data_IF_386613173014
#
_entry.id   IF_386613173014
#
_cell.length_a   1.000
_cell.length_b   1.000
_cell.length_c   1.000
_cell.angle_alpha   90.00
_cell.angle_beta   90.00
_cell.angle_gamma   90.00
#
_symmetry.space_group_name_H-M   'P 1'
#
loop_
_entity.id
_entity.type
_entity.pdbx_description
1 polymer ?
#
# COMPACT_ATOMS: atom_id res chain seq x y z
N UNK A 1 -8.48 26.71 -57.31
CA UNK A 1 -7.38 26.53 -56.61
C UNK A 1 -7.56 27.49 -55.41
N UNK A 2 -7.93 26.85 -54.31
CA UNK A 2 -8.52 27.44 -53.07
C UNK A 2 -7.49 27.77 -52.27
N UNK A 3 -6.44 28.85 -51.83
CA UNK A 3 -5.71 28.89 -50.70
C UNK A 3 -6.65 29.21 -49.38
N UNK A 4 -6.79 28.13 -48.63
CA UNK A 4 -7.18 28.26 -46.90
C UNK A 4 -6.05 28.87 -46.47
N UNK A 5 -6.17 30.32 -45.93
CA UNK A 5 -5.27 30.62 -45.04
C UNK A 5 -6.20 30.25 -43.39
N UNK A 6 -5.20 29.52 -42.41
CA UNK A 6 -5.73 29.06 -41.12
C UNK A 6 -5.60 30.27 -40.05
N UNK A 7 -7.29 30.65 -40.02
CA UNK A 7 -7.61 31.63 -38.80
C UNK A 7 -6.93 31.06 -37.36
N UNK A 8 -5.85 31.38 -37.22
CA UNK A 8 -5.86 31.16 -35.47
C UNK A 8 -6.61 32.42 -35.04
N UNK A 9 -7.66 31.42 -33.97
CA UNK A 9 -8.62 31.86 -32.86
C UNK A 9 -7.86 31.06 -31.95
N UNK A 10 -7.73 31.71 -30.37
CA UNK A 10 -6.67 31.42 -29.68
C UNK A 10 -7.81 30.11 -28.49
N UNK A 11 -7.40 29.39 -28.46
CA UNK A 11 -7.96 28.34 -27.21
C UNK A 11 -7.13 28.75 -25.85
N UNK A 12 -7.82 29.95 -25.35
CA UNK A 12 -7.71 29.96 -23.73
C UNK A 12 -8.05 28.67 -22.97
N UNK A 13 -7.06 27.78 -22.68
CA UNK A 13 -7.18 27.05 -21.21
C UNK A 13 -5.72 25.83 -21.03
N UNK A 14 -4.67 26.79 -21.42
CA UNK A 14 -3.85 26.30 -20.53
C UNK A 14 -4.00 26.09 -19.26
N UNK A 15 -4.04 25.34 -18.44
CA UNK A 15 -4.11 25.15 -16.93
C UNK A 15 -2.97 25.46 -16.89
N UNK A 16 -2.09 26.71 -16.19
CA UNK A 16 -0.75 26.63 -16.04
C UNK A 16 -0.82 25.52 -14.94
N UNK A 17 0.26 24.62 -14.73
CA UNK A 17 0.82 24.34 -13.91
C UNK A 17 1.67 25.40 -13.37
N UNK A 18 1.64 25.48 -11.48
CA UNK A 18 2.73 26.06 -11.20
C UNK A 18 4.08 25.87 -11.41
N UNK A 19 5.24 26.76 -11.41
CA UNK A 19 6.43 26.28 -11.69
C UNK A 19 6.88 25.51 -10.91
N UNK A 20 7.55 24.26 -11.96
CA UNK A 20 7.74 23.08 -10.88
C UNK A 20 8.77 23.26 -9.87
N UNK A 21 8.51 23.30 -8.96
CA UNK A 21 8.96 22.57 -7.41
C UNK A 21 9.43 21.40 -7.85
N UNK A 22 11.17 21.24 -7.47
CA UNK A 22 11.69 20.78 -7.47
C UNK A 22 11.43 19.39 -6.57
N UNK A 23 11.30 18.18 -7.16
CA UNK A 23 10.52 17.29 -5.64
C UNK A 23 11.88 16.80 -4.60
N UNK A 24 11.58 17.25 -3.45
CA UNK A 24 12.20 16.87 -2.35
C UNK A 24 13.02 15.48 -2.18
N UNK A 25 12.42 14.80 -2.57
CA UNK A 25 12.37 12.98 -2.71
C UNK A 25 12.32 12.14 -3.92
N UNK A 26 12.80 11.58 -4.69
CA UNK A 26 12.98 11.01 -5.85
C UNK A 26 13.84 9.39 -5.32
N UNK A 27 12.48 8.35 -5.78
CA UNK A 27 12.38 6.75 -5.82
C UNK A 27 12.22 6.06 -6.75
N UNK A 28 12.47 5.08 -7.40
CA UNK A 28 12.05 3.87 -8.01
C UNK A 28 11.56 2.95 -7.74
N UNK A 29 10.38 2.70 -7.65
CA UNK A 29 9.70 1.45 -7.51
C UNK A 29 10.11 0.26 -8.62
N UNK A 30 10.64 -0.14 -7.49
CA UNK A 30 10.97 -2.26 -8.25
C UNK A 30 10.08 -3.09 -8.18
N UNK A 31 9.84 -4.22 -9.00
CA UNK A 31 9.62 -5.42 -8.43
C UNK A 31 10.47 -6.33 -8.53
N UNK A 32 10.97 -7.34 -7.78
CA UNK A 32 11.43 -8.60 -7.95
C UNK A 32 10.92 -10.01 -7.94
N UNK A 33 10.72 -10.74 -9.03
CA UNK A 33 10.38 -11.82 -9.71
C UNK A 33 9.03 -11.52 -10.12
N UNK A 34 8.78 -12.73 -10.80
CA UNK A 34 7.19 -12.69 -11.57
C UNK A 34 6.39 -14.20 -10.07
N UNK A 35 5.59 -13.59 -9.21
CA UNK A 35 4.46 -12.83 -9.58
C UNK A 35 4.57 -11.39 -8.18
N UNK A 36 5.27 -10.83 -7.77
CA UNK A 36 5.24 -9.52 -7.03
C UNK A 36 5.18 -9.93 -5.68
N UNK A 37 6.34 -11.28 -5.47
CA UNK A 37 6.72 -11.71 -3.77
C UNK A 37 7.05 -10.50 -3.03
N UNK A 38 8.06 -9.41 -4.11
CA UNK A 38 8.91 -8.43 -3.29
C UNK A 38 8.91 -6.93 -4.20
N UNK A 39 8.36 -5.79 -3.27
CA UNK A 39 9.26 -4.98 -4.06
C UNK A 39 10.02 -4.05 -3.16
N UNK A 40 10.59 -2.90 -3.89
CA UNK A 40 11.22 -2.08 -3.14
C UNK A 40 11.38 -0.94 -3.82
N UNK A 41 11.34 0.44 -2.99
CA UNK A 41 11.71 1.41 -3.46
C UNK A 41 13.61 2.15 -3.21
N UNK A 42 13.74 2.21 -4.43
CA UNK A 42 15.33 3.09 -4.37
C UNK A 42 15.74 4.30 -5.29
N UNK A 43 16.62 5.08 -4.47
CA UNK A 43 16.92 6.32 -5.61
C UNK A 43 17.04 6.23 -6.75
N UNK A 44 17.86 5.26 -6.69
CA UNK A 44 18.83 4.31 -8.30
C UNK A 44 18.62 3.07 -8.14
N UNK A 45 19.13 2.79 -9.68
CA UNK A 45 19.38 1.10 -9.93
C UNK A 45 20.33 0.75 -8.85
N UNK A 46 21.38 0.66 -9.10
CA UNK A 46 22.64 0.74 -8.18
C UNK A 46 22.32 1.19 -6.35
N UNK A 47 21.80 2.04 -5.91
CA UNK A 47 21.75 2.54 -4.62
C UNK A 47 21.03 1.37 -4.04
N UNK A 48 21.18 1.46 -2.68
CA UNK A 48 20.51 0.33 -1.47
C UNK A 48 18.82 0.80 -1.42
N UNK A 49 18.39 0.49 -0.99
CA UNK A 49 16.25 0.39 -0.98
C UNK A 49 16.16 1.37 0.04
N UNK A 50 15.59 1.88 -0.01
CA UNK A 50 15.48 3.08 1.03
C UNK A 50 14.12 2.41 1.99
N UNK A 51 12.99 1.44 1.54
CA UNK A 51 11.55 0.54 1.81
C UNK A 51 11.86 -0.76 1.09
N UNK A 52 11.46 -1.73 1.56
CA UNK A 52 11.11 -2.61 1.25
C UNK A 52 10.09 -3.32 1.53
N UNK A 53 9.06 -4.33 0.54
CA UNK A 53 7.71 -4.56 0.59
C UNK A 53 8.09 -6.54 0.34
N UNK A 54 7.53 -7.05 1.45
CA UNK A 54 7.65 -8.53 1.44
C UNK A 54 6.25 -8.73 1.25
N UNK A 55 5.80 -9.41 0.65
CA UNK A 55 4.29 -10.14 -0.10
C UNK A 55 4.56 -11.71 -0.40
N UNK A 56 3.13 -12.23 0.33
CA UNK A 56 3.26 -13.52 -0.01
C UNK A 56 2.50 -13.81 -0.76
N UNK A 57 2.74 -14.72 -2.60
CA UNK A 57 1.61 -14.77 -3.22
C UNK A 57 1.85 -16.12 -3.11
N UNK A 58 1.04 -17.22 -3.68
CA UNK A 58 -0.32 -16.70 -3.91
C UNK A 58 -1.26 -16.29 -3.25
N UNK A 59 -2.23 -15.61 -2.91
CA UNK A 59 -3.05 -15.43 -1.85
C UNK A 59 -4.43 -15.21 -2.82
N UNK A 60 -5.12 -16.58 -2.22
CA UNK A 60 -6.72 -17.20 -2.69
C UNK A 60 -7.53 -16.23 -2.27
N UNK A 61 -7.51 -15.97 -1.51
CA UNK A 61 -8.03 -14.92 -0.71
C UNK A 61 -7.80 -13.43 0.03
N UNK A 62 -8.68 -12.69 0.16
CA UNK A 62 -8.68 -11.46 0.66
C UNK A 62 -7.83 -11.57 1.73
N UNK A 63 -8.06 -12.56 3.23
CA UNK A 63 -7.30 -12.55 4.26
C UNK A 63 -6.08 -12.74 4.45
N UNK A 64 -5.66 -13.42 3.05
CA UNK A 64 -4.37 -13.85 2.43
C UNK A 64 -3.27 -13.16 1.76
N UNK A 65 -4.02 -11.83 1.28
CA UNK A 65 -2.89 -10.44 1.00
C UNK A 65 -2.72 -9.81 2.57
N UNK A 66 -1.59 -10.19 3.01
CA UNK A 66 -0.69 -9.77 4.18
C UNK A 66 0.91 -9.12 3.77
N UNK A 67 1.06 -8.46 2.96
CA UNK A 67 2.15 -7.87 2.68
C UNK A 67 2.59 -6.84 4.19
N UNK A 68 4.41 -6.96 4.62
CA UNK A 68 5.06 -6.42 5.15
C UNK A 68 5.85 -5.41 4.55
N UNK A 69 5.61 -4.15 5.14
CA UNK A 69 6.92 -3.22 4.68
C UNK A 69 7.43 -2.69 5.76
N UNK A 70 8.67 -2.25 5.34
CA UNK A 70 10.35 -2.33 5.64
C UNK A 70 10.48 -0.92 5.55
N UNK A 71 11.24 -0.47 6.79
CA UNK A 71 12.27 0.85 6.24
C UNK A 71 13.65 0.71 6.21
N UNK A 72 14.69 0.28 5.26
CA UNK A 72 15.99 0.11 4.66
C UNK A 72 15.63 -1.51 3.41
N UNK A 73 16.58 -2.01 3.12
CA UNK A 73 17.08 -2.90 1.84
C UNK A 73 15.83 -4.26 2.43
N UNK A 74 16.60 -5.75 2.01
CA UNK A 74 16.05 -6.83 1.85
C UNK A 74 16.04 -7.11 3.12
N UNK A 75 15.07 -7.14 4.10
CA UNK A 75 15.48 -8.14 5.84
C UNK A 75 16.06 -8.86 5.63
N UNK A 76 15.99 -9.90 4.76
CA UNK A 76 16.95 -11.26 5.05
C UNK A 76 18.02 -10.87 4.92
N UNK A 77 18.82 -9.89 4.72
CA UNK A 77 20.13 -9.93 4.44
C UNK A 77 20.85 -8.36 5.04
N UNK A 78 19.66 -7.64 5.32
CA UNK A 78 20.25 -6.42 6.50
C UNK A 78 19.58 -6.12 7.23
N UNK A 79 20.12 -6.71 8.79
CA UNK A 79 19.98 -6.60 9.93
C UNK A 79 19.08 -5.41 10.56
N UNK A 80 19.61 -4.28 10.00
CA UNK A 80 19.44 -2.97 10.94
C UNK A 80 17.77 -2.97 10.06
N UNK A 81 17.12 -3.54 9.01
CA UNK A 81 15.80 -3.04 8.72
C UNK A 81 14.85 -2.86 9.33
N UNK A 82 14.29 -2.14 9.45
CA UNK A 82 13.40 -2.40 10.60
C UNK A 82 11.71 -2.10 10.10
N UNK A 83 10.74 -3.03 10.88
CA UNK A 83 9.10 -3.25 10.06
C UNK A 83 8.17 -2.29 10.84
N UNK A 84 8.04 -1.20 9.30
CA UNK A 84 7.44 -0.10 9.75
C UNK A 84 6.05 -0.05 9.10
N UNK A 85 5.81 -1.35 8.62
CA UNK A 85 4.16 -1.61 8.25
C UNK A 85 3.49 -2.62 7.81
N UNK A 86 2.23 -3.31 8.05
CA UNK A 86 1.70 -4.27 6.90
C UNK A 86 0.46 -3.83 6.78
N UNK A 87 -0.35 -4.26 5.59
CA UNK A 87 -1.60 -4.04 5.29
C UNK A 87 -2.62 -5.69 5.29
N UNK A 88 -3.77 -5.57 5.28
CA UNK A 88 -4.29 -6.39 4.75
C UNK A 88 -5.70 -6.10 3.61
N UNK A 89 -6.08 -6.64 2.54
CA UNK A 89 -7.10 -6.07 1.57
C UNK A 89 -8.00 -6.59 2.78
N UNK A 90 -9.51 -5.84 2.78
CA UNK A 90 -10.91 -6.05 3.58
C UNK A 90 -11.66 -6.81 2.45
N UNK A 91 -11.85 -6.44 1.35
CA UNK A 91 -12.76 -6.34 0.53
C UNK A 91 -12.63 -6.73 -1.31
N UNK A 92 -12.63 -6.95 -1.97
CA UNK A 92 -12.13 -6.41 -3.34
C UNK A 92 -10.67 -5.80 -3.43
N UNK A 93 -9.77 -5.48 -4.52
CA UNK A 93 -8.62 -4.58 -4.65
C UNK A 93 -8.76 -3.30 -4.34
N UNK A 94 -10.34 -2.63 -3.45
CA UNK A 94 -10.63 -1.21 -3.44
C UNK A 94 -10.64 -0.78 -1.84
N UNK A 95 -10.44 -1.79 -0.85
CA UNK A 95 -10.41 -1.33 0.65
C UNK A 95 -9.36 -1.81 1.09
N UNK A 96 -8.51 -1.34 1.87
CA UNK A 96 -7.52 -2.12 2.54
C UNK A 96 -7.38 -1.70 4.15
N UNK A 97 -6.41 -2.01 4.92
CA UNK A 97 -6.31 -1.65 6.51
C UNK A 97 -4.52 -1.91 6.40
N UNK A 98 -4.41 -0.84 6.62
CA UNK A 98 -2.77 -0.24 7.13
C UNK A 98 -2.67 0.03 8.30
N UNK A 99 -2.03 -1.16 8.92
CA UNK A 99 -0.72 -1.01 10.29
C UNK A 99 0.21 -0.11 9.83
N UNK A 100 0.92 1.15 10.52
CA UNK A 100 1.70 2.07 10.00
C UNK A 100 2.34 2.15 11.48
N UNK A 101 4.06 2.00 11.45
CA UNK A 101 4.36 2.34 12.70
C UNK A 101 5.32 1.53 12.97
N UNK A 102 6.73 1.60 14.15
CA UNK A 102 7.55 0.80 14.63
C UNK A 102 7.30 -0.24 15.12
N UNK A 103 5.82 -0.10 15.81
CA UNK A 103 5.49 -1.24 16.95
C UNK A 103 5.00 -2.00 15.95
N UNK A 104 4.98 -1.92 14.99
CA UNK A 104 3.87 -3.35 13.86
C UNK A 104 5.43 -4.45 13.65
N UNK A 105 6.20 -4.42 13.74
CA UNK A 105 7.79 -5.16 14.20
C UNK A 105 6.89 -5.79 15.87
N UNK A 106 7.27 -5.01 16.44
CA UNK A 106 6.59 -6.28 18.17
C UNK A 106 5.40 -6.81 17.96
N UNK A 107 4.26 -6.39 16.98
CA UNK A 107 2.99 -6.94 16.54
C UNK A 107 3.01 -8.42 15.84
N UNK A 108 4.19 -8.24 15.19
CA UNK A 108 4.37 -9.47 14.18
C UNK A 108 5.32 -10.34 15.10
N UNK A 109 6.26 -10.16 16.10
CA UNK A 109 6.61 -11.04 16.77
C UNK A 109 6.06 -11.56 17.77
N UNK A 110 5.10 -10.95 18.55
CA UNK A 110 3.79 -11.43 19.10
C UNK A 110 3.01 -12.36 18.65
N UNK A 111 3.22 -12.11 17.59
CA UNK A 111 1.90 -12.97 16.45
C UNK A 111 2.80 -14.55 16.58
N UNK A 112 3.99 -14.54 16.10
CA UNK A 112 4.71 -15.48 16.00
C UNK A 112 4.76 -16.52 17.27
N UNK A 113 5.13 -15.66 18.46
CA UNK A 113 4.82 -16.30 19.80
C UNK A 113 3.63 -16.99 20.03
N UNK A 114 2.75 -16.27 19.85
CA UNK A 114 1.56 -16.70 19.86
C UNK A 114 1.42 -18.00 18.98
N UNK A 115 1.67 -18.29 18.09
CA UNK A 115 1.66 -19.02 16.78
C UNK A 115 2.20 -20.16 17.35
N UNK A 116 3.93 -20.34 17.67
CA UNK A 116 4.63 -21.39 18.29
C UNK A 116 3.90 -21.92 19.34
N UNK A 117 3.26 -21.07 20.76
CA UNK A 117 3.16 -21.66 21.42
C UNK A 117 1.69 -22.57 21.42
N UNK A 118 0.78 -22.01 20.75
CA UNK A 118 -0.49 -22.88 20.24
C UNK A 118 -0.35 -23.88 19.22
N UNK A 119 0.85 -23.92 18.39
CA UNK A 119 1.51 -24.81 17.78
C UNK A 119 2.16 -26.17 18.49
N UNK A 120 2.51 -25.98 19.66
CA UNK A 120 3.60 -26.92 20.62
C UNK A 120 2.36 -27.25 21.62
N UNK A 121 1.28 -26.09 22.24
CA UNK A 121 0.34 -27.55 22.79
C UNK A 121 -1.08 -28.06 21.90
N UNK A 122 -0.74 -27.86 20.62
CA UNK A 122 -1.32 -28.62 19.74
C UNK A 122 -1.01 -30.06 19.37
N UNK A 123 0.36 -29.77 19.11
CA UNK A 123 1.57 -31.33 19.44
C UNK A 123 1.52 -31.69 20.70
N UNK A 124 1.16 -31.16 21.73
CA UNK A 124 1.16 -31.59 23.00
C UNK A 124 0.41 -32.33 23.13
N UNK A 125 -1.14 -31.40 22.91
CA UNK A 125 -2.49 -32.71 23.67
C UNK A 125 -2.37 -34.10 21.93
N UNK A 126 -2.17 -34.00 21.13
CA UNK A 126 -1.69 -35.39 19.99
C UNK A 126 -1.06 -36.11 20.84
N UNK A 127 0.20 -35.94 21.63
CA UNK A 127 1.04 -36.51 21.84
C UNK A 127 0.97 -37.28 22.89
N UNK A 128 0.16 -36.54 24.19
CA UNK A 128 -1.21 -36.92 25.26
C UNK A 128 -2.19 -37.99 24.31
N UNK A 129 -2.92 -37.51 23.41
CA UNK A 129 -3.79 -38.70 22.76
C UNK A 129 -3.32 -39.74 22.37
N UNK A 130 -2.25 -39.89 21.96
CA UNK A 130 -1.34 -41.05 21.04
C UNK A 130 -0.54 -42.28 22.35
N UNK A 131 -0.75 -41.47 23.50
CA UNK A 131 0.03 -42.22 25.13
C UNK A 131 1.56 -41.80 24.45
N UNK A 132 1.78 -40.60 23.77
CA UNK A 132 3.08 -40.36 24.12
C UNK A 132 3.36 -39.83 25.05
N UNK A 133 4.61 -39.79 25.84
CA UNK A 133 5.75 -38.58 26.45
C UNK A 133 5.95 -37.40 26.18
N UNK A 134 5.57 -36.57 27.05
CA UNK A 134 5.66 -35.00 26.73
C UNK A 134 7.01 -35.22 26.41
N UNK A 135 7.11 -33.98 25.52
CA UNK A 135 8.91 -33.50 25.05
C UNK A 135 8.71 -31.94 25.11
N UNK A 136 9.74 -31.28 25.80
CA UNK A 136 10.33 -29.86 25.83
C UNK A 136 9.74 -29.37 25.04
N UNK A 137 10.09 -27.96 24.32
CA UNK A 137 10.00 -27.50 22.89
C UNK A 137 11.48 -27.12 22.94
N UNK A 138 11.80 -27.17 21.71
CA UNK A 138 12.76 -27.17 21.17
C UNK A 138 13.15 -25.37 21.20
N UNK A 139 12.30 -24.43 21.38
CA UNK A 139 13.65 -23.27 21.62
C UNK A 139 12.45 -22.65 22.60
N UNK A 140 12.87 -22.07 23.72
CA UNK A 140 11.54 -21.74 25.07
C UNK A 140 10.67 -20.65 24.24
N UNK A 141 9.79 -20.99 25.39
CA UNK A 141 8.09 -20.29 24.50
C UNK A 141 8.53 -19.07 25.12
N UNK A 142 8.46 -17.68 24.41
CA UNK A 142 9.11 -16.52 25.25
C UNK A 142 7.49 -15.92 25.19
N UNK A 143 7.07 -15.19 25.72
CA UNK A 143 5.94 -14.14 26.51
C UNK A 143 5.35 -13.32 25.45
N UNK A 144 4.34 -12.85 25.52
CA UNK A 144 3.80 -11.71 24.45
C UNK A 144 4.40 -10.54 25.64
N UNK A 145 5.13 -9.52 24.74
CA UNK A 145 5.51 -8.40 24.94
C UNK A 145 4.53 -7.16 25.20
N UNK A 146 4.18 -5.93 26.00
CA UNK A 146 3.52 -5.11 25.24
C UNK A 146 4.10 -4.49 23.87
N UNK A 147 3.10 -3.58 23.33
CA UNK A 147 3.63 -2.97 22.23
C UNK A 147 4.05 -1.55 22.57
N UNK A 148 5.43 -1.21 22.65
CA UNK A 148 6.21 0.49 23.21
C UNK A 148 6.13 1.12 21.84
N UNK A 149 5.92 1.00 20.58
CA UNK A 149 6.38 1.56 19.81
C UNK A 149 4.84 2.37 18.82
N UNK A 150 5.11 3.40 18.24
CA UNK A 150 3.72 3.69 17.84
C UNK A 150 3.12 2.53 16.73
N UNK A 151 1.86 2.44 16.83
CA UNK A 151 1.08 1.82 15.83
C UNK A 151 -0.61 2.43 15.40
N UNK A 152 -1.01 3.29 14.20
CA UNK A 152 -1.88 3.05 13.72
C UNK A 152 -2.16 2.72 13.26
N UNK A 153 -3.93 3.06 13.12
CA UNK A 153 -5.02 1.67 11.75
C UNK A 153 -5.05 2.98 10.90
N UNK A 154 -4.37 3.03 9.35
CA UNK A 154 -5.01 3.78 8.23
C UNK A 154 -6.14 2.77 7.48
N UNK A 155 -6.79 3.33 7.52
CA UNK A 155 -7.92 2.81 6.51
C UNK A 155 -7.91 3.31 4.96
N UNK A 156 -7.86 2.31 3.87
CA UNK A 156 -7.35 3.17 2.70
C UNK A 156 -8.85 2.32 2.25
N UNK A 157 -9.34 3.36 1.06
CA UNK A 157 -10.22 2.96 -0.08
C UNK A 157 -10.35 3.19 -0.86
N UNK A 158 -11.47 2.83 -2.14
CA UNK A 158 -11.70 3.03 -3.29
C UNK A 158 -12.83 4.03 -3.18
N UNK A 159 -13.28 5.31 -3.62
CA UNK A 159 -14.77 5.82 -3.39
C UNK A 159 -15.31 5.17 -4.72
N UNK A 160 -16.51 4.15 -4.70
CA UNK A 160 -16.92 3.58 -5.18
C UNK A 160 -16.44 3.01 -6.75
N UNK A 161 -16.94 3.39 -7.99
CA UNK A 161 -16.40 3.02 -9.04
C UNK A 161 -15.81 3.87 -9.52
N UNK A 162 -14.95 5.03 -8.81
CA UNK A 162 -14.19 6.08 -9.27
C UNK A 162 -12.51 5.37 -8.89
N UNK A 163 -11.46 5.74 -9.71
CA UNK A 163 -10.50 5.44 -9.83
C UNK A 163 -9.65 6.40 -8.52
N UNK A 164 -10.05 6.95 -7.07
CA UNK A 164 -9.73 7.18 -6.52
C UNK A 164 -9.65 6.43 -5.18
N UNK A 165 -8.32 6.62 -4.62
CA UNK A 165 -7.95 6.11 -3.77
C UNK A 165 -7.71 6.69 -2.16
N UNK A 166 -8.45 7.22 -0.72
CA UNK A 166 -8.33 7.87 -0.19
C UNK A 166 -8.15 7.13 1.04
N UNK A 167 -6.91 8.21 2.28
CA UNK A 167 -6.85 7.58 3.18
C UNK A 167 -6.53 8.59 3.95
N UNK A 168 -6.67 8.97 5.46
CA UNK A 168 -6.51 9.74 6.73
C UNK A 168 -5.68 9.39 7.44
N UNK A 169 -4.59 10.20 8.00
CA UNK A 169 -3.62 10.13 8.79
C UNK A 169 -3.32 11.38 9.98
N UNK A 170 -3.39 10.96 11.21
CA UNK A 170 -3.63 12.25 12.28
C UNK A 170 -4.49 13.27 11.48
N UNK A 171 -5.71 12.99 11.13
CA UNK A 171 -6.40 13.72 10.82
C UNK A 171 -6.49 15.05 9.57
N UNK A 172 -5.40 14.60 8.63
CA UNK A 172 -5.12 14.86 7.62
C UNK A 172 -5.91 13.95 6.74
N UNK A 173 -6.45 13.94 5.60
CA UNK A 173 -6.81 13.64 4.76
C UNK A 173 -6.41 13.56 3.01
N UNK A 174 -5.69 11.81 2.26
CA UNK A 174 -5.17 12.22 1.10
C UNK A 174 -5.68 11.18 0.32
N UNK A 175 -5.65 11.41 -1.06
CA UNK A 175 -6.30 11.26 -2.43
C UNK A 175 -5.50 10.79 -3.59
N UNK A 176 -5.25 9.51 -3.52
CA UNK A 176 -4.31 9.27 -4.83
C UNK A 176 -5.39 9.32 -5.99
N UNK A 177 -5.08 9.96 -7.03
CA UNK A 177 -5.85 10.42 -8.57
C UNK A 177 -4.90 9.37 -9.27
N UNK A 178 -5.81 9.53 -10.53
CA UNK A 178 -4.99 8.90 -12.04
C UNK A 178 -5.14 10.32 -12.32
N UNK A 179 -4.04 10.71 -13.25
CA UNK A 179 -3.97 12.28 -14.21
C UNK A 179 -4.59 12.30 -15.64
N UNK A 180 -4.17 10.99 -15.84
CA UNK A 180 -4.69 10.91 -17.64
C UNK A 180 -6.37 10.38 -18.04
N UNK A 181 -7.38 11.39 -18.49
CA UNK A 181 -8.45 10.63 -19.07
C UNK A 181 -8.50 10.36 -19.97
N UNK A 182 -9.29 9.03 -19.85
CA UNK A 182 -9.67 8.24 -21.31
C UNK A 182 -10.10 9.13 -22.40
N UNK A 183 -9.58 8.66 -23.30
CA UNK A 183 -9.65 9.56 -25.15
C UNK A 183 -10.55 8.79 -25.90
N UNK A 184 -11.10 7.61 -25.63
CA UNK A 184 -11.89 6.87 -26.27
C UNK A 184 -12.59 5.75 -25.60
N UNK A 185 -13.91 5.41 -25.95
CA UNK A 185 -14.64 4.23 -25.57
C UNK A 185 -15.54 4.31 -24.43
N UNK A 186 -15.58 3.04 -23.64
CA UNK A 186 -17.04 3.68 -23.04
C UNK A 186 -16.70 4.61 -21.43
N UNK A 187 -15.54 4.59 -21.22
CA UNK A 187 -14.93 5.05 -19.76
C UNK A 187 -14.29 6.36 -20.27
N UNK A 188 -14.76 7.63 -21.41
CA UNK A 188 -14.25 8.22 -22.49
C UNK A 188 -14.58 9.59 -21.70
N UNK A 189 -13.56 10.74 -20.92
CA UNK A 189 -13.44 11.13 -20.14
C UNK A 189 -13.21 11.06 -18.21
N UNK A 190 -13.17 9.81 -18.41
CA UNK A 190 -12.65 9.14 -17.19
C UNK A 190 -10.95 9.51 -16.54
N UNK A 191 -10.91 9.83 -15.43
CA UNK A 191 -9.13 10.14 -15.14
C UNK A 191 -9.08 8.60 -14.72
N UNK A 192 -8.23 7.93 -15.74
CA UNK A 192 -7.26 6.62 -15.59
C UNK A 192 -6.30 6.39 -14.56
N UNK A 193 -6.11 5.70 -14.22
CA UNK A 193 -4.29 5.44 -13.31
C UNK A 193 -3.42 4.98 -14.54
N UNK A 194 -3.71 4.81 -15.88
CA UNK A 194 -2.99 4.22 -16.98
C UNK A 194 -1.54 4.29 -16.75
N UNK A 195 -0.77 5.30 -16.53
CA UNK A 195 0.61 5.84 -16.02
C UNK A 195 1.11 6.67 -15.49
N UNK A 196 0.15 7.80 -14.63
CA UNK A 196 0.44 9.07 -13.69
C UNK A 196 -0.61 9.17 -12.50
N UNK A 197 -0.35 8.84 -11.47
CA UNK A 197 -0.79 9.41 -10.20
C UNK A 197 -0.44 10.37 -9.54
N UNK A 198 -1.05 10.70 -8.91
CA UNK A 198 -0.71 11.82 -8.18
C UNK A 198 -1.68 11.93 -6.75
N UNK A 199 -0.92 12.14 -5.77
CA UNK A 199 -1.53 12.00 -4.08
C UNK A 199 -1.43 13.86 -4.03
N UNK A 200 -2.70 14.22 -3.71
CA UNK A 200 -3.40 15.62 -3.17
C UNK A 200 -3.86 15.44 -1.45
N UNK A 201 -3.65 16.23 -1.18
CA UNK A 201 -3.89 16.62 0.81
C UNK A 201 -5.40 16.94 -0.15
N UNK A 202 -6.32 16.73 0.62
CA UNK A 202 -7.29 17.10 0.34
C UNK A 202 -8.03 18.53 1.04
N UNK A 203 -7.42 18.86 1.43
CA UNK A 203 -7.59 20.41 2.91
C UNK A 203 -7.46 21.30 1.70
N UNK A 204 -6.12 21.41 1.55
CA UNK A 204 -5.69 22.35 0.46
C UNK A 204 -5.18 22.14 -0.86
N UNK A 205 -5.33 21.48 -1.39
CA UNK A 205 -5.38 20.37 -2.99
C UNK A 205 -4.31 20.53 -3.32
N UNK A 206 -3.05 20.39 -1.80
CA UNK A 206 -1.71 20.45 -2.61
C UNK A 206 -1.35 19.47 -2.87
N UNK A 207 -0.12 19.37 -4.08
CA UNK A 207 0.47 18.16 -4.68
C UNK A 207 1.41 17.90 -4.16
N UNK A 208 1.41 16.31 -3.66
CA UNK A 208 1.98 15.29 -2.23
C UNK A 208 2.92 14.73 -2.92
N UNK A 209 2.87 14.20 -3.55
CA UNK A 209 3.65 13.17 -4.48
C UNK A 209 2.81 12.35 -5.85
N UNK A 210 3.36 12.23 -6.91
CA UNK A 210 3.62 12.04 -8.05
C UNK A 210 4.04 10.58 -8.27
N UNK A 211 3.13 9.72 -9.23
CA UNK A 211 3.98 8.49 -9.37
C UNK A 211 3.40 8.13 -10.83
N UNK A 212 4.92 8.26 -11.42
CA UNK A 212 5.09 8.11 -12.74
C UNK A 212 5.35 6.50 -13.24
N UNK A 213 4.28 5.58 -13.60
CA UNK A 213 4.58 4.17 -13.82
C UNK A 213 5.06 4.41 -15.16
N UNK A 214 5.98 3.43 -15.71
CA UNK A 214 6.38 2.75 -16.76
C UNK A 214 5.54 2.31 -17.67
N UNK A 215 4.93 2.90 -18.66
CA UNK A 215 4.32 1.95 -19.76
C UNK A 215 4.90 0.43 -20.10
N UNK A 216 3.67 -0.84 -19.79
CA UNK A 216 4.09 -2.20 -19.75
C UNK A 216 5.08 -2.23 -18.73
N UNK A 217 5.11 -1.51 -17.93
CA UNK A 217 6.49 -2.23 -16.89
C UNK A 217 6.18 -3.95 -16.74
N UNK A 218 5.71 -4.62 -16.77
CA UNK A 218 5.77 -6.08 -16.63
C UNK A 218 5.94 -6.74 -17.54
N UNK A 219 6.35 -6.32 -18.93
CA UNK A 219 7.06 -6.83 -20.17
C UNK A 219 8.45 -6.12 -20.50
N UNK A 220 8.78 -5.50 -19.89
CA UNK A 220 10.44 -4.84 -20.05
C UNK A 220 11.02 -6.33 -19.35
N UNK A 221 12.51 -5.76 -19.89
CA UNK A 221 13.19 -6.92 -19.45
C UNK A 221 13.95 -6.33 -17.72
N UNK A 222 13.79 -7.68 -16.92
CA UNK A 222 14.67 -7.26 -15.48
C UNK A 222 15.88 -6.56 -15.53
N UNK A 223 16.30 -5.69 -14.89
CA UNK A 223 17.54 -5.17 -14.27
C UNK A 223 18.25 -6.26 -13.61
N UNK A 224 19.50 -6.68 -13.94
CA UNK A 224 20.57 -7.67 -13.09
C UNK A 224 21.60 -6.94 -12.76
N UNK A 225 21.71 -6.46 -11.23
CA UNK A 225 22.86 -6.02 -10.41
C UNK A 225 23.95 -6.89 -9.89
N UNK A 226 23.67 -8.36 -10.08
CA UNK A 226 24.36 -9.16 -10.09
C UNK A 226 25.04 -9.78 -8.27
N UNK A 227 24.66 -8.63 -7.74
CA UNK A 227 24.99 -8.71 -6.44
C UNK A 227 23.87 -9.34 -5.07
N UNK A 228 23.70 -9.85 -4.44
CA UNK A 228 22.74 -9.48 -3.31
C UNK A 228 22.83 -8.16 -2.42
N UNK A 229 21.56 -7.35 -2.39
CA UNK A 229 20.66 -8.49 -1.92
C UNK A 229 19.69 -8.45 -3.23
N UNK A 230 19.72 -8.07 -3.88
CA UNK A 230 18.96 -7.69 -4.45
C UNK A 230 18.60 -8.15 -6.37
N UNK A 231 19.78 -9.22 -6.37
CA UNK A 231 20.27 -9.71 -7.76
C UNK A 231 19.62 -9.38 -9.10
N UNK A 232 18.13 -9.77 -9.32
CA UNK A 232 17.11 -9.00 -10.57
C UNK A 232 15.82 -8.44 -9.83
N UNK A 233 15.90 -7.30 -10.56
CA UNK A 233 14.81 -6.36 -10.41
C UNK A 233 14.07 -6.14 -11.51
N UNK A 234 12.79 -5.79 -11.88
CA UNK A 234 11.74 -5.10 -12.53
C UNK A 234 11.43 -3.46 -12.38
N UNK A 235 12.02 -2.70 -13.13
CA UNK A 235 11.56 -1.03 -12.87
C UNK A 235 10.03 -1.13 -13.57
N UNK A 236 9.10 -0.47 -12.34
CA UNK A 236 7.58 -0.31 -12.13
C UNK A 236 7.63 1.10 -12.32
N UNK A 237 8.44 1.90 -11.94
CA UNK A 237 7.77 3.39 -12.46
C UNK A 237 8.90 4.37 -10.98
N UNK A 238 8.52 5.66 -11.34
CA UNK A 238 9.35 6.75 -10.57
C UNK A 238 7.99 7.33 -9.60
N UNK A 239 8.46 7.41 -8.17
CA UNK A 239 8.10 8.43 -7.19
C UNK A 239 8.77 9.65 -6.98
N UNK A 240 7.89 10.65 -6.73
CA UNK A 240 8.18 11.71 -6.53
C UNK A 240 7.48 12.68 -5.09
N UNK A 241 8.09 12.78 -4.09
CA UNK A 241 7.56 13.43 -3.37
C UNK A 241 8.11 15.01 -3.24
N UNK A 242 7.31 15.98 -2.79
CA UNK A 242 7.45 17.50 -3.13
C UNK A 242 7.34 17.99 -1.64
N UNK A 243 7.50 19.24 -1.32
CA UNK A 243 8.10 19.86 -0.15
C UNK A 243 7.13 19.52 0.59
N UNK A 244 5.59 19.90 0.30
CA UNK A 244 4.35 20.26 0.76
C UNK A 244 3.58 18.77 1.65
N UNK A 245 4.73 17.82 1.27
CA UNK A 245 4.37 16.25 1.77
C UNK A 245 5.09 16.78 3.37
N UNK A 246 5.70 17.65 3.60
CA UNK A 246 6.54 17.99 4.98
C UNK A 246 6.14 18.99 5.98
N UNK A 247 5.32 19.66 5.45
CA UNK A 247 4.61 20.53 5.52
C UNK A 247 3.22 20.89 6.78
N UNK A 248 3.41 21.01 7.48
CA UNK A 248 2.36 20.91 8.46
C UNK A 248 0.92 21.37 8.05
N UNK A 249 -0.44 20.59 7.96
CA UNK A 249 -1.19 20.91 7.12
C UNK A 249 -1.74 22.37 8.19
N UNK A 250 -2.04 23.18 7.04
CA UNK A 250 -2.86 25.00 7.68
C UNK A 250 -4.26 24.63 8.14
N UNK A 251 -4.20 24.36 9.75
CA UNK A 251 -5.25 24.04 10.51
C UNK A 251 -6.69 24.02 9.98
N UNK A 252 -7.40 22.58 9.27
CA UNK A 252 -8.63 23.00 8.81
C UNK A 252 -9.49 23.03 10.71
N UNK A 253 -10.13 24.56 10.10
CA UNK A 253 -10.92 25.13 11.57
C UNK A 253 -12.95 24.26 10.50
N UNK A 254 -12.64 23.69 9.87
CA UNK A 254 -13.82 23.00 9.96
C UNK A 254 -13.92 21.73 11.26
N UNK A 255 -14.12 22.08 12.20
CA UNK A 255 -14.69 21.37 13.21
C UNK A 255 -15.74 20.36 12.98
N UNK A 256 -16.25 19.05 13.34
CA UNK A 256 -17.39 18.42 13.95
C UNK A 256 -18.36 18.02 12.25
N UNK A 257 -17.46 17.96 11.36
CA UNK A 257 -18.13 17.03 10.45
C UNK A 257 -17.74 15.94 10.24
N UNK A 258 -18.38 14.99 11.10
CA UNK A 258 -18.20 13.90 10.76
C UNK A 258 -17.64 13.14 9.46
N UNK A 259 -16.40 12.85 9.58
CA UNK A 259 -15.67 12.34 8.22
C UNK A 259 -16.14 11.93 7.42
N UNK A 260 -17.03 11.95 6.43
CA UNK A 260 -17.79 11.14 5.33
C UNK A 260 -17.01 9.72 5.08
N UNK A 261 -16.05 9.90 5.11
CA UNK A 261 -14.71 8.80 4.86
C UNK A 261 -14.23 7.95 5.85
N UNK A 262 -14.33 8.76 7.29
CA UNK A 262 -14.91 7.87 8.91
C UNK A 262 -16.02 6.79 8.46
N UNK A 263 -16.66 7.80 8.05
CA UNK A 263 -18.46 6.66 8.05
C UNK A 263 -18.49 5.99 7.23
N UNK A 264 -17.82 6.04 5.77
CA UNK A 264 -18.26 5.16 4.74
C UNK A 264 -17.13 3.90 4.92
N UNK A 265 -15.66 4.33 5.33
CA UNK A 265 -15.20 3.45 5.80
C UNK A 265 -15.37 2.32 7.09
N UNK A 266 -16.21 3.10 7.73
CA UNK A 266 -16.96 2.64 8.63
C UNK A 266 -18.12 1.26 8.59
N UNK A 267 -18.46 1.78 7.35
CA UNK A 267 -19.78 1.32 6.48
C UNK A 267 -19.01 -0.09 5.98
N UNK A 268 -18.55 0.17 5.29
CA UNK A 268 -17.90 -0.95 4.16
C UNK A 268 -17.11 -1.96 5.04
N UNK A 269 -16.58 -1.52 6.29
CA UNK A 269 -15.49 -2.41 7.08
C UNK A 269 -16.89 -3.36 7.97
N UNK A 270 -17.52 -2.87 8.43
CA UNK A 270 -18.89 -3.49 9.22
C UNK A 270 -19.71 -4.12 8.28
N UNK A 271 -19.51 -3.78 6.90
CA UNK A 271 -20.24 -4.79 6.13
C UNK A 271 -18.98 -6.00 5.48
N UNK A 272 -17.33 -5.52 5.56
CA UNK A 272 -16.77 -6.73 5.69
C UNK A 272 -15.95 -7.53 6.51
N UNK A 273 -16.69 -6.88 8.04
CA UNK A 273 -15.60 -7.08 8.99
C UNK A 273 -16.89 -7.70 10.13
N UNK A 274 -16.66 -8.64 10.48
CA UNK A 274 -17.59 -8.81 11.98
C UNK A 274 -17.05 -8.70 13.17
N UNK A 275 -17.58 -8.20 13.60
CA UNK A 275 -17.74 -6.97 15.37
C UNK A 275 -16.10 -7.79 16.13
N UNK A 276 -15.92 -9.28 15.92
CA UNK A 276 -14.85 -9.69 16.69
C UNK A 276 -13.48 -9.27 15.72
N UNK A 277 -13.74 -8.99 14.98
CA UNK A 277 -12.94 -8.90 13.92
C UNK A 277 -11.65 -7.64 14.16
N UNK A 278 -12.76 -6.49 14.23
CA UNK A 278 -12.38 -5.50 14.72
C UNK A 278 -12.09 -5.35 15.91
N UNK A 279 -12.09 -5.51 16.82
CA UNK A 279 -11.65 -5.54 18.19
C UNK A 279 -10.68 -6.26 18.00
N UNK A 280 -10.03 -6.88 17.26
CA UNK A 280 -8.56 -7.48 17.43
C UNK A 280 -7.88 -6.46 16.52
N UNK A 281 -8.02 -6.10 15.36
CA UNK A 281 -7.40 -5.19 14.74
C UNK A 281 -7.07 -4.23 15.81
N UNK A 282 -7.76 -3.65 16.89
CA UNK A 282 -7.39 -2.30 16.75
C UNK A 282 -6.97 -2.57 19.05
N UNK A 283 -6.80 -3.78 19.29
CA UNK A 283 -6.45 -4.92 20.38
C UNK A 283 -4.32 -4.14 20.16
N UNK A 284 -3.86 -4.25 19.40
CA UNK A 284 -2.78 -3.93 19.44
C UNK A 284 -2.21 -2.66 19.11
N UNK A 285 -2.78 -1.32 19.07
CA UNK A 285 -2.43 0.01 18.77
C UNK A 285 -2.29 0.73 19.46
N UNK A 286 -1.24 1.44 19.40
CA UNK A 286 -0.16 2.81 20.44
C UNK A 286 -0.43 3.49 19.46
N UNK A 287 -0.79 4.85 19.05
CA UNK A 287 -0.94 6.08 18.48
C UNK A 287 -0.15 6.75 19.59
N UNK A 288 0.21 7.22 20.53
CA UNK A 288 1.07 7.98 21.39
C UNK A 288 2.41 7.37 21.25
N UNK A 289 2.49 6.06 21.34
CA UNK A 289 4.02 5.40 20.69
C UNK A 289 4.95 6.95 20.20
N UNK A 290 6.23 6.30 20.32
CA UNK A 290 7.47 6.98 19.72
C UNK A 290 7.76 6.15 18.07
N UNK A 291 7.97 7.13 17.18
CA UNK A 291 8.32 6.80 15.90
C UNK A 291 9.40 7.13 15.75
N UNK A 292 10.33 6.30 14.89
CA UNK A 292 11.38 7.11 14.37
C UNK A 292 10.78 7.62 12.64
N UNK A 293 11.50 8.38 11.96
CA UNK A 293 11.12 9.23 10.41
C UNK A 293 9.83 10.14 10.19
N UNK A 294 9.56 10.00 9.03
CA UNK A 294 8.46 10.55 9.06
C UNK A 294 6.74 9.53 8.68
N UNK A 295 5.68 9.69 9.37
CA UNK A 295 5.02 8.92 8.98
C UNK A 295 4.18 8.66 7.94
N UNK A 296 3.63 10.14 7.74
CA UNK A 296 3.18 10.63 6.16
C UNK A 296 3.95 10.49 5.45
N UNK A 297 5.30 10.54 5.20
CA UNK A 297 6.44 9.73 4.13
C UNK A 297 6.39 8.34 3.77
N UNK A 298 6.16 7.68 4.81
CA UNK A 298 6.04 5.94 5.22
C UNK A 298 4.70 6.00 4.45
N UNK A 299 3.80 6.39 4.83
CA UNK A 299 2.62 5.80 4.59
C UNK A 299 2.36 6.25 2.79
N UNK A 300 3.14 7.57 2.18
CA UNK A 300 2.95 7.83 1.10
C UNK A 300 4.24 6.85 0.04
N UNK A 301 4.71 6.29 0.63
CA UNK A 301 5.74 4.69 0.33
C UNK A 301 4.88 3.72 -0.16
N UNK A 302 4.10 3.25 0.99
CA UNK A 302 3.22 1.69 1.58
C UNK A 302 2.00 2.49 0.49
N UNK A 303 1.75 3.23 0.52
CA UNK A 303 0.06 4.08 -0.48
C UNK A 303 0.60 3.58 -2.06
N UNK A 304 1.58 4.44 -2.03
CA UNK A 304 1.94 4.21 -3.61
C UNK A 304 2.26 2.70 -4.41
N UNK A 305 3.02 1.70 -3.68
CA UNK A 305 2.78 0.47 -3.89
C UNK A 305 1.20 -0.16 -3.75
N UNK A 306 0.95 0.10 -2.89
CA UNK A 306 -0.66 -0.92 -2.59
C UNK A 306 -1.41 0.01 -3.64
N UNK A 307 -1.33 1.57 -4.22
CA UNK A 307 -2.38 1.64 -5.01
C UNK A 307 -2.07 0.84 -6.44
N UNK A 308 -0.35 0.97 -6.93
CA UNK A 308 0.06 0.30 -7.83
C UNK A 308 -0.16 -1.39 -8.30
N UNK A 309 0.13 -2.11 -7.27
CA UNK A 309 -0.25 -3.37 -7.17
C UNK A 309 -1.64 -3.27 -6.99
N UNK A 310 -2.96 -3.04 -6.80
CA UNK A 310 -4.19 -2.86 -6.79
C UNK A 310 -4.67 -2.66 -7.94
N UNK A 311 -3.78 -1.40 -8.81
CA UNK A 311 -3.95 -1.25 -10.28
C UNK A 311 -3.43 -2.65 -11.23
N UNK A 312 -2.43 -3.17 -11.28
CA UNK A 312 -2.11 -4.53 -12.11
C UNK A 312 -2.87 -5.44 -11.59
N UNK A 313 -3.07 -6.11 -10.45
CA UNK A 313 -4.13 -6.74 -10.41
C UNK A 313 -5.82 -6.79 -10.85
N UNK A 314 -6.22 -5.22 -11.00
CA UNK A 314 -7.63 -4.64 -11.46
C UNK A 314 -7.56 -5.15 -12.84
N UNK A 315 -6.75 -4.74 -13.77
CA UNK A 315 -6.43 -4.71 -15.07
C UNK A 315 -6.37 -6.39 -15.51
N UNK A 316 -5.44 -7.09 -14.55
CA UNK A 316 -5.31 -8.61 -14.84
C UNK A 316 -6.80 -9.48 -14.24
N UNK A 317 -7.93 -8.83 -13.81
CA UNK A 317 -8.66 -9.12 -13.06
C UNK A 317 -10.11 -8.61 -13.68
N UNK A 318 -10.24 -7.75 -14.66
CA UNK A 318 -11.50 -8.19 -15.20
C UNK A 318 -11.50 -9.30 -16.08
N UNK A 319 -10.59 -10.19 -16.05
CA UNK A 319 -10.73 -11.80 -16.34
C UNK A 319 -11.28 -12.50 -15.30
N UNK A 320 -10.88 -12.11 -14.19
CA UNK A 320 -11.17 -12.88 -12.85
C UNK A 320 -12.60 -12.76 -12.05
N UNK A 321 -13.06 -11.72 -12.88
CA UNK A 321 -14.41 -11.22 -11.98
C UNK A 321 -15.10 -11.27 -13.29
N UNK A 322 -14.84 -11.60 -14.73
CA UNK A 322 -15.68 -12.00 -15.81
C UNK A 322 -15.63 -13.93 -15.54
N UNK A 323 -14.69 -14.37 -15.05
CA UNK A 323 -14.82 -15.63 -14.40
C UNK A 323 -15.57 -16.11 -13.55
N UNK A 324 -15.62 -15.18 -12.19
CA UNK A 324 -15.78 -15.56 -11.38
C UNK A 324 -17.83 -15.03 -11.43
N UNK A 325 -18.33 -14.27 -12.28
CA UNK A 325 -19.32 -14.08 -12.97
C UNK A 325 -20.00 -15.45 -13.59
N UNK A 326 -18.74 -15.73 -14.74
CA UNK A 326 -19.73 -16.76 -15.58
C UNK A 326 -19.58 -17.98 -14.20
N UNK A 327 -18.72 -18.63 -13.48
CA UNK A 327 -18.49 -19.67 -13.33
C UNK A 327 -19.98 -19.70 -11.64
N UNK A 328 -20.47 -18.68 -11.34
CA UNK A 328 -21.64 -17.81 -10.90
C UNK A 328 -23.14 -17.94 -11.16
N UNK A 329 -22.77 -17.71 -12.63
CA UNK A 329 -23.82 -17.34 -14.00
C UNK A 329 -23.68 -18.80 -14.71
N UNK A 330 -23.23 -19.92 -14.07
CA UNK A 330 -23.20 -21.52 -15.10
C UNK A 330 -22.27 -21.72 -16.42
N UNK A 331 -21.23 -20.65 -16.40
CA UNK A 331 -20.36 -20.59 -17.54
C UNK A 331 -19.25 -19.76 -17.70
#
# INVERSE_FOLDING_TARGET
>A
MFEIKPTKRPSEHNSEVPPSKSPTKYLQLYTRLYPGHKALLAPSDTEPAQYFVVNKVPHKHASQWVPVFCRGDNPKYTPETTVIGRARRTAMWTSFKVWLGDGVSEILKNKDRRRKAKSYARKEKLRKFFCRGSKPPKEPLKDEEPVSGKVILVRMHRSGLSRKVEFEIEGTRYRWSGTRRFATGFMKGVKGWSHCLKLIRTSDHALIATFEKRRSAHYHRSIKTGQPPNKKKLFIGALRVYEEAYELPIGDNNGVGGSSVAAFTRRVDALASNPHSRAKDEKDLNPDGPHVGNLTEDMIMLSCWIVAEAEHRLRYKIFDVLQEIGENAGG
#
